data_IF_541220632164
#
_entry.id   IF_541220632164
#
_cell.length_a   1.000
_cell.length_b   1.000
_cell.length_c   1.000
_cell.angle_alpha   90.00
_cell.angle_beta   90.00
_cell.angle_gamma   90.00
#
_symmetry.space_group_name_H-M   'P 1'
#
loop_
_entity.id
_entity.type
_entity.pdbx_description
1 polymer ?
#
# COMPACT_ATOMS: atom_id res chain seq x y z
N UNK A 1 4.77 0.07 18.34
CA UNK A 1 4.50 -0.85 17.80
C UNK A 1 6.05 -1.95 17.48
N UNK A 2 6.73 -1.45 16.23
CA UNK A 2 7.73 -2.36 15.54
C UNK A 2 9.12 -2.24 17.27
N UNK A 3 9.41 -1.27 17.50
CA UNK A 3 10.31 -1.43 18.35
C UNK A 3 10.61 -2.07 19.43
N UNK A 4 9.35 -2.49 19.71
CA UNK A 4 8.74 -3.54 21.57
C UNK A 4 9.16 -5.21 20.56
N UNK A 5 10.10 -5.26 21.57
CA UNK A 5 10.23 -6.68 21.85
C UNK A 5 9.29 -7.69 21.31
N UNK A 6 8.18 -7.63 22.48
CA UNK A 6 6.77 -8.23 22.30
C UNK A 6 6.22 -8.73 21.20
N UNK A 7 6.55 -8.27 20.39
CA UNK A 7 6.14 -8.01 18.57
C UNK A 7 7.01 -8.61 17.99
N UNK A 8 8.04 -9.07 17.87
CA UNK A 8 9.48 -9.22 17.31
C UNK A 8 9.20 -10.45 16.16
N UNK A 9 8.43 -11.51 16.86
CA UNK A 9 7.75 -12.87 16.19
C UNK A 9 6.77 -12.35 15.24
N UNK A 10 5.93 -11.56 15.21
CA UNK A 10 4.93 -10.92 14.30
C UNK A 10 5.18 -9.79 13.48
N UNK A 11 6.33 -8.74 14.14
CA UNK A 11 6.50 -7.22 13.16
C UNK A 11 7.50 -7.07 13.59
N UNK A 12 8.78 -6.36 12.59
CA UNK A 12 10.00 -6.08 13.47
C UNK A 12 10.83 -5.50 12.70
N UNK A 13 11.77 -4.73 12.60
CA UNK A 13 13.09 -4.10 11.87
C UNK A 13 13.31 -5.12 10.89
N UNK A 14 13.15 -4.91 9.34
CA UNK A 14 14.01 -5.70 8.55
C UNK A 14 15.62 -5.44 8.59
N UNK A 15 16.40 -6.45 8.65
CA UNK A 15 17.77 -6.48 8.85
C UNK A 15 18.30 -5.39 9.86
N UNK A 16 19.70 -5.35 9.73
CA UNK A 16 20.51 -4.53 10.68
C UNK A 16 20.50 -2.96 9.89
N UNK A 17 20.11 -2.91 8.81
CA UNK A 17 19.78 -1.57 8.27
C UNK A 17 19.29 -0.72 8.41
N UNK A 18 17.78 -1.40 9.41
CA UNK A 18 16.59 -0.35 9.88
C UNK A 18 15.93 0.53 9.04
N UNK A 19 16.07 0.13 7.84
CA UNK A 19 15.12 1.10 6.43
C UNK A 19 13.81 0.51 6.37
N UNK A 20 13.48 -1.01 6.96
CA UNK A 20 12.54 -1.40 6.53
C UNK A 20 12.10 -2.40 7.29
N UNK A 21 10.53 -2.57 7.67
CA UNK A 21 10.05 -3.41 8.90
C UNK A 21 9.39 -4.41 7.68
N UNK A 22 9.41 -5.96 8.37
CA UNK A 22 9.11 -7.25 8.03
C UNK A 22 7.62 -7.39 9.11
N UNK A 23 6.41 -7.70 8.34
CA UNK A 23 5.48 -8.50 9.04
C UNK A 23 5.58 -10.32 8.47
N UNK A 24 6.05 -11.21 8.99
CA UNK A 24 6.22 -12.06 9.17
C UNK A 24 4.92 -13.24 9.10
N UNK A 25 3.84 -12.85 9.81
CA UNK A 25 2.96 -13.36 9.70
C UNK A 25 1.52 -12.28 10.05
N UNK A 26 1.24 -12.10 8.52
CA UNK A 26 -0.10 -11.18 8.50
C UNK A 26 -1.73 -11.33 9.31
N UNK A 27 -1.66 -13.09 9.19
CA UNK A 27 -2.66 -13.12 10.15
C UNK A 27 -2.96 -12.83 11.54
N UNK A 28 -1.51 -13.69 12.08
CA UNK A 28 -1.11 -12.79 13.67
C UNK A 28 -1.02 -11.88 13.74
N UNK A 29 -0.52 -11.14 12.82
CA UNK A 29 -0.61 -9.63 13.11
C UNK A 29 -2.03 -8.81 13.43
N UNK A 30 -3.13 -9.16 12.36
CA UNK A 30 -4.17 -9.25 12.13
C UNK A 30 -5.33 -9.18 13.56
N UNK A 31 -4.75 -10.30 14.24
CA UNK A 31 -5.46 -11.14 15.46
C UNK A 31 -5.04 -10.22 16.51
N UNK A 32 -3.69 -9.70 16.73
CA UNK A 32 -2.76 -9.57 18.02
C UNK A 32 -2.35 -8.87 17.99
N UNK A 33 -2.01 -8.03 17.03
CA UNK A 33 -1.41 -6.79 16.87
C UNK A 33 -2.09 -5.40 16.77
N UNK A 34 -3.08 -5.22 15.87
CA UNK A 34 -4.15 -4.17 15.49
C UNK A 34 -4.97 -3.90 16.03
N UNK A 35 -5.33 -4.93 17.35
CA UNK A 35 -6.38 -4.58 18.11
C UNK A 35 -5.83 -3.74 19.25
N UNK A 36 -4.73 -3.96 19.79
CA UNK A 36 -3.88 -3.13 20.16
C UNK A 36 -3.55 -1.77 19.99
N UNK A 37 -3.24 -1.67 18.84
CA UNK A 37 -3.18 0.04 18.26
C UNK A 37 -3.81 0.62 17.27
N UNK A 38 -5.13 -0.09 16.65
CA UNK A 38 -6.07 0.52 15.88
C UNK A 38 -7.44 0.15 16.65
N UNK A 39 -8.48 0.69 15.83
CA UNK A 39 -9.93 0.35 15.88
C UNK A 39 -10.45 -0.66 15.45
N UNK A 40 -9.76 -1.68 14.77
CA UNK A 40 -10.09 -2.32 13.59
C UNK A 40 -8.74 -3.89 13.48
N UNK A 41 -9.15 -5.08 13.50
CA UNK A 41 -8.47 -6.14 13.39
C UNK A 41 -8.17 -6.21 11.75
N UNK A 42 -8.26 -5.50 10.80
CA UNK A 42 -8.22 -5.54 9.47
C UNK A 42 -6.98 -4.82 9.12
N UNK A 43 -6.33 -6.24 7.94
CA UNK A 43 -4.79 -5.58 7.14
C UNK A 43 -5.10 -5.00 6.47
N UNK A 44 -6.08 -5.29 5.65
CA UNK A 44 -6.40 -4.29 4.45
C UNK A 44 -5.86 -2.80 4.53
N UNK A 45 -6.67 -2.68 6.02
CA UNK A 45 -7.15 -0.92 6.16
C UNK A 45 -5.87 -0.56 6.92
N UNK A 46 -5.02 -1.66 7.16
CA UNK A 46 -3.08 -1.30 7.52
C UNK A 46 -2.69 -0.70 6.54
N UNK A 47 -2.83 -2.09 5.41
CA UNK A 47 -1.84 -1.11 4.01
C UNK A 47 -2.46 -0.33 3.26
N UNK A 48 -3.93 0.16 3.75
CA UNK A 48 -4.69 1.17 2.90
C UNK A 48 -3.54 2.22 3.82
N UNK A 49 -3.58 2.12 5.01
CA UNK A 49 -2.68 3.46 5.79
C UNK A 49 -1.29 3.30 5.12
N UNK A 50 -0.51 2.31 5.37
CA UNK A 50 0.83 3.28 4.63
C UNK A 50 0.81 3.13 3.15
N UNK A 51 -0.24 2.53 2.29
CA UNK A 51 -0.22 3.41 0.81
C UNK A 51 -0.35 4.77 1.29
N UNK A 52 -1.31 5.21 2.16
CA UNK A 52 -1.32 6.40 2.31
C UNK A 52 -0.24 7.43 2.60
N UNK A 53 0.50 6.92 3.09
CA UNK A 53 1.63 7.46 3.91
C UNK A 53 3.10 6.90 2.92
N UNK A 54 2.70 6.33 1.88
CA UNK A 54 3.48 6.43 0.29
C UNK A 54 4.55 5.65 1.44
N UNK A 55 4.48 4.27 1.73
CA UNK A 55 5.43 3.01 2.38
C UNK A 55 4.75 2.24 0.95
N UNK A 56 5.90 1.36 0.39
CA UNK A 56 6.19 0.56 -0.45
C UNK A 56 6.35 -0.76 0.28
N UNK A 57 5.90 -1.61 -0.85
CA UNK A 57 6.07 -2.99 -0.52
C UNK A 57 7.51 -3.90 -1.10
N UNK A 58 8.42 -4.03 -0.44
CA UNK A 58 9.79 -4.62 -0.99
C UNK A 58 9.39 -6.38 -1.53
N UNK A 59 9.85 -6.45 -2.49
CA UNK A 59 9.54 -7.60 -3.21
C UNK A 59 10.94 -8.30 -2.54
N UNK A 60 10.90 -8.80 -1.57
CA UNK A 60 12.17 -10.02 -1.02
C UNK A 60 11.48 -11.04 -2.15
N UNK A 61 12.23 -12.60 -2.59
CA UNK A 61 11.56 -13.42 -3.28
C UNK A 61 11.89 -14.53 -2.06
N UNK A 62 11.03 -15.06 -2.06
CA UNK A 62 10.25 -16.52 -1.15
C UNK A 62 9.64 -15.85 0.01
N UNK A 63 8.28 -16.37 0.55
CA UNK A 63 8.28 -16.34 1.79
C UNK A 63 6.42 -15.78 1.76
N UNK A 64 5.83 -15.46 2.41
CA UNK A 64 4.53 -15.14 2.99
C UNK A 64 4.81 -13.94 3.57
N UNK A 65 6.05 -13.35 4.05
CA UNK A 65 6.64 -12.43 4.76
C UNK A 65 6.31 -10.84 3.63
N UNK A 66 5.54 -9.92 4.65
CA UNK A 66 5.49 -8.68 3.75
C UNK A 66 6.03 -7.23 4.49
N UNK A 67 7.05 -7.06 3.63
CA UNK A 67 8.15 -6.22 4.04
C UNK A 67 8.03 -4.83 3.35
N UNK A 68 7.59 -4.09 4.06
CA UNK A 68 7.12 -2.32 4.15
C UNK A 68 8.12 -1.59 4.05
N UNK A 69 9.03 -0.34 3.38
CA UNK A 69 9.58 0.31 3.37
C UNK A 69 9.02 2.02 2.73
N UNK A 70 9.99 2.94 3.62
CA UNK A 70 9.79 4.72 3.53
C UNK A 70 10.87 5.00 4.04
N UNK A 71 11.43 5.80 3.33
CA UNK A 71 13.18 6.84 3.09
C UNK A 71 13.03 7.36 4.22
N UNK A 72 12.02 8.33 4.92
CA UNK A 72 12.02 8.83 6.26
C UNK A 72 11.19 7.74 7.51
N UNK A 73 11.04 6.52 7.27
CA UNK A 73 10.83 5.89 8.47
C UNK A 73 12.19 5.04 8.57
N UNK A 74 12.85 4.87 9.43
CA UNK A 74 14.04 4.61 10.12
C UNK A 74 14.04 4.15 11.50
N UNK A 75 14.73 3.07 12.10
CA UNK A 75 15.20 2.65 13.47
C UNK A 75 15.80 3.67 14.22
N UNK A 76 15.06 3.71 15.05
CA UNK A 76 16.20 4.82 16.36
C UNK A 76 15.96 6.01 15.21
N UNK A 77 15.36 6.75 14.08
CA UNK A 77 15.77 8.22 13.64
C UNK A 77 14.02 8.43 13.75
N UNK A 78 13.95 8.94 15.34
CA UNK A 78 11.92 9.05 15.32
C UNK A 78 11.96 10.59 14.44
N UNK A 79 13.03 11.50 14.65
CA UNK A 79 12.88 12.46 14.04
C UNK A 79 12.53 12.78 12.73
N UNK A 80 12.82 11.94 11.69
CA UNK A 80 12.53 11.78 10.35
C UNK A 80 10.68 11.96 9.84
N UNK A 81 10.00 11.16 11.15
CA UNK A 81 9.08 10.81 10.97
C UNK A 81 7.67 12.02 10.87
N UNK A 82 8.50 13.62 10.77
CA UNK A 82 7.74 14.31 10.66
C UNK A 82 7.43 14.41 9.15
N UNK A 83 8.60 14.40 8.40
CA UNK A 83 8.55 14.24 7.00
C UNK A 83 7.93 13.18 5.78
N UNK A 84 7.11 12.77 6.95
CA UNK A 84 6.35 11.46 6.31
C UNK A 84 4.49 11.98 6.05
N UNK A 85 4.41 12.41 4.68
CA UNK A 85 3.55 13.18 4.98
C UNK A 85 2.11 11.99 4.14
N UNK A 86 0.64 12.04 4.74
CA UNK A 86 -0.33 11.74 3.85
C UNK A 86 -0.15 12.32 2.40
N UNK A 87 -0.50 11.41 1.93
CA UNK A 87 -0.82 11.78 0.13
C UNK A 87 -2.44 12.22 0.18
N UNK A 88 -2.46 13.61 -0.11
CA UNK A 88 -3.92 14.05 -0.37
C UNK A 88 -4.64 13.43 -1.49
N UNK A 89 -6.17 13.28 -1.26
CA UNK A 89 -7.16 12.12 -1.96
C UNK A 89 -6.93 13.32 -3.66
N UNK A 90 -6.37 14.43 -3.65
CA UNK A 90 -5.91 15.32 -4.74
C UNK A 90 -4.89 14.45 -5.55
N UNK A 91 -3.95 13.44 -5.27
CA UNK A 91 -2.98 13.23 -5.87
C UNK A 91 -3.13 11.58 -5.89
N UNK A 92 -4.72 11.05 -5.71
CA UNK A 92 -5.17 9.65 -6.08
C UNK A 92 -5.08 9.67 -7.68
N UNK A 93 -4.29 8.60 -8.60
CA UNK A 93 -4.17 8.71 -10.04
C UNK A 93 -5.73 8.66 -10.78
N UNK A 94 -6.99 7.76 -10.13
CA UNK A 94 -7.83 8.10 -10.75
C UNK A 94 -8.53 9.26 -10.61
N UNK A 95 -8.28 9.93 -9.34
CA UNK A 95 -8.94 11.60 -9.50
C UNK A 95 -8.20 12.55 -10.62
N UNK A 96 -7.00 12.55 -10.39
CA UNK A 96 -5.89 13.20 -11.07
C UNK A 96 -6.38 12.77 -12.95
N UNK A 97 -6.66 11.64 -13.05
CA UNK A 97 -7.26 11.35 -14.66
C UNK A 97 -8.29 11.97 -15.00
N UNK A 98 -9.85 12.14 -13.94
CA UNK A 98 -10.80 12.01 -14.27
C UNK A 98 -10.70 14.27 -14.42
N UNK A 99 -9.75 14.42 -13.10
CA UNK A 99 -9.60 16.15 -13.36
C UNK A 99 -9.22 16.66 -14.54
N UNK A 100 -7.79 15.61 -15.46
CA UNK A 100 -7.33 16.03 -16.49
C UNK A 100 -8.47 15.61 -17.89
N UNK A 101 -9.15 14.12 -17.74
CA UNK A 101 -10.06 14.27 -18.85
C UNK A 101 -11.41 15.81 -19.01
N UNK A 102 -11.73 16.16 -17.85
CA UNK A 102 -12.46 17.53 -17.82
C UNK A 102 -12.09 18.49 -18.09
N UNK A 103 -11.14 18.45 -18.13
CA UNK A 103 -10.47 19.76 -18.72
C UNK A 103 -10.05 19.70 -19.58
N UNK A 104 -9.71 18.81 -20.40
CA UNK A 104 -9.42 18.43 -22.24
C UNK A 104 -10.84 18.33 -23.19
N UNK A 105 -11.45 18.16 -22.65
CA UNK A 105 -12.84 17.61 -23.56
C UNK A 105 -13.80 18.80 -23.17
N UNK A 106 -14.59 19.31 -24.55
CA UNK A 106 -15.86 19.77 -24.68
C UNK A 106 -16.90 18.73 -24.36
N UNK A 107 -17.86 18.55 -23.31
CA UNK A 107 -18.84 17.63 -22.94
C UNK A 107 -19.64 17.07 -23.94
N UNK A 108 -19.42 17.22 -25.30
CA UNK A 108 -20.61 16.33 -26.01
C UNK A 108 -20.26 15.11 -26.83
N UNK A 109 -19.11 14.82 -27.15
CA UNK A 109 -18.31 14.06 -27.92
C UNK A 109 -18.33 12.85 -27.32
N UNK A 110 -18.96 12.36 -28.27
CA UNK A 110 -19.49 10.65 -27.89
C UNK A 110 -18.15 9.40 -28.44
N UNK A 111 -17.48 9.80 -29.12
CA UNK A 111 -16.42 9.54 -30.01
C UNK A 111 -14.84 9.52 -28.04
N UNK A 112 -14.99 10.40 -27.74
CA UNK A 112 -13.95 10.85 -26.71
C UNK A 112 -14.66 10.09 -25.72
N UNK A 113 -15.72 9.98 -24.85
CA UNK A 113 -16.21 9.10 -23.91
C UNK A 113 -16.07 7.53 -24.25
N UNK A 114 -16.13 7.12 -25.44
CA UNK A 114 -15.63 5.39 -25.74
C UNK A 114 -13.99 5.23 -26.03
N UNK A 115 -13.10 6.13 -26.11
CA UNK A 115 -12.05 6.13 -26.18
C UNK A 115 -11.37 5.97 -24.65
N UNK A 116 -11.97 6.92 -23.95
CA UNK A 116 -11.55 7.11 -22.16
C UNK A 116 -12.03 5.43 -21.28
N UNK A 117 -13.32 5.18 -21.96
CA UNK A 117 -14.22 3.70 -21.16
C UNK A 117 -12.78 2.79 -21.58
N UNK A 118 -12.63 2.98 -22.82
CA UNK A 118 -11.33 1.71 -23.14
C UNK A 118 -10.32 1.94 -22.64
N UNK A 119 -10.14 2.76 -22.44
CA UNK A 119 -8.41 3.17 -22.11
C UNK A 119 -8.80 2.42 -19.95
N UNK A 120 -9.72 2.83 -19.51
CA UNK A 120 -9.76 2.50 -18.25
C UNK A 120 -10.28 1.28 -18.20
N UNK A 121 -11.01 0.66 -18.95
CA UNK A 121 -11.03 -1.42 -19.31
C UNK A 121 -10.00 -1.59 -19.16
N UNK A 122 -8.76 -1.37 -20.32
CA UNK A 122 -7.90 -1.95 -20.34
C UNK A 122 -6.97 -1.95 -19.24
N UNK A 123 -7.08 -1.06 -18.31
CA UNK A 123 -6.07 -0.70 -16.81
C UNK A 123 -6.74 -1.91 -15.65
N UNK A 124 -8.09 -1.68 -15.74
CA UNK A 124 -8.59 -3.22 -15.07
C UNK A 124 -8.66 -4.52 -15.58
N UNK A 125 -8.36 -4.60 -16.94
CA UNK A 125 -7.98 -5.62 -17.44
C UNK A 125 -7.01 -6.58 -16.97
N UNK A 126 -5.73 -5.01 -16.84
CA UNK A 126 -4.35 -5.88 -16.51
C UNK A 126 -4.19 -6.06 -15.14
N UNK A 127 -5.05 -5.66 -14.22
CA UNK A 127 -5.00 -6.10 -12.87
C UNK A 127 -5.69 -7.44 -12.43
N UNK A 128 -6.33 -7.92 -13.57
CA UNK A 128 -6.99 -9.60 -13.25
C UNK A 128 -6.05 -10.55 -14.00
N UNK A 129 -4.68 -11.06 -13.75
CA UNK A 129 -4.36 -12.13 -13.67
C UNK A 129 -4.02 -12.51 -12.43
N UNK A 130 -4.69 -14.19 -13.20
CA UNK A 130 -5.53 -15.42 -11.89
C UNK A 130 -4.26 -15.35 -11.33
N UNK A 131 -4.59 -16.11 -9.78
CA UNK A 131 -3.81 -16.81 -8.88
C UNK A 131 -3.12 -17.84 -9.73
N UNK A 132 -2.05 -18.91 -8.93
CA UNK A 132 -1.13 -19.34 -9.83
C UNK A 132 -2.03 -20.83 -9.09
N UNK A 133 -2.91 -21.65 -10.22
CA UNK A 133 -3.30 -23.11 -9.63
C UNK A 133 -2.37 -23.63 -9.05
N UNK A 134 -2.32 -24.13 -7.92
CA UNK A 134 -1.96 -25.51 -7.45
C UNK A 134 -2.38 -26.65 -8.28
N UNK A 135 -1.16 -27.38 -8.60
CA UNK A 135 -1.33 -28.76 -9.19
C UNK A 135 -1.66 -29.79 -8.02
N UNK A 136 -2.59 -30.46 -7.73
CA UNK A 136 -1.98 -31.64 -7.11
C UNK A 136 -1.19 -32.64 -7.40
#
# INVERSE_FOLDING_TARGET
IIDSPSSNEIVEWSGPEGDSFVIKNPLRFSEVVLPQYFKHSNFSSFIRQLNMYDFHKSRKKGGSDQVFKHPFFRQGQKYLLGQIKRKSNSQHPLKILKEQVIKESSPDDLQTMKLTSRRLQKILDKKKDPAPQQLL
#
